data_IF_345753094155
#
_entry.id   IF_345753094155
#
_cell.length_a   1.000
_cell.length_b   1.000
_cell.length_c   1.000
_cell.angle_alpha   90.00
_cell.angle_beta   90.00
_cell.angle_gamma   90.00
#
_symmetry.space_group_name_H-M   'P 1'
#
loop_
_entity.id
_entity.type
_entity.pdbx_description
1 polymer ?
#
# COMPACT_ATOMS: atom_id res chain seq x y z
N UNK A 1 -4.47 17.43 15.10
CA UNK A 1 -3.78 17.08 13.81
C UNK A 1 -3.29 18.91 13.57
N UNK A 2 -1.95 18.84 13.03
CA UNK A 2 -1.86 19.94 11.86
C UNK A 2 -1.64 19.69 10.83
N UNK A 3 -2.51 20.53 9.88
CA UNK A 3 -2.11 19.86 8.57
C UNK A 3 -0.66 19.54 7.64
N UNK A 4 0.04 20.25 8.33
CA UNK A 4 1.54 19.70 7.64
C UNK A 4 1.58 18.14 7.83
N UNK A 5 1.36 17.96 9.66
CA UNK A 5 1.45 16.21 9.60
C UNK A 5 0.56 15.76 8.96
N UNK A 6 -1.00 15.64 8.84
CA UNK A 6 -1.53 15.45 8.01
C UNK A 6 -1.33 15.11 6.37
N UNK A 7 -1.01 15.85 5.93
CA UNK A 7 -0.22 15.80 4.07
C UNK A 7 1.45 15.20 4.30
N UNK A 8 2.15 15.47 5.36
CA UNK A 8 3.35 14.40 5.14
C UNK A 8 2.33 12.98 5.51
N UNK A 9 2.15 12.36 6.47
CA UNK A 9 0.85 11.13 6.41
C UNK A 9 0.49 10.55 5.56
N UNK A 10 -0.26 11.37 4.60
CA UNK A 10 -1.11 11.29 3.81
C UNK A 10 0.10 10.58 2.38
N UNK A 11 1.07 11.56 2.51
CA UNK A 11 1.72 11.15 1.07
C UNK A 11 3.02 9.98 1.68
N UNK A 12 3.31 10.06 2.73
CA UNK A 12 3.84 8.47 2.97
C UNK A 12 2.99 7.24 2.34
N UNK A 13 1.66 7.52 2.52
CA UNK A 13 0.98 6.11 2.82
C UNK A 13 0.45 6.10 0.84
N UNK A 14 0.33 7.40 0.17
CA UNK A 14 -0.16 7.55 -1.03
C UNK A 14 0.77 7.56 -2.00
N UNK A 15 1.76 8.26 -2.11
CA UNK A 15 2.84 8.29 -3.04
C UNK A 15 3.69 6.92 -3.25
N UNK A 16 3.71 6.15 -2.64
CA UNK A 16 4.67 4.68 -2.98
C UNK A 16 3.51 3.86 -3.63
N UNK A 17 2.18 3.63 -3.27
CA UNK A 17 1.16 3.26 -3.75
C UNK A 17 0.77 3.41 -5.72
N UNK A 18 1.03 4.73 -5.18
CA UNK A 18 0.76 6.05 -6.97
C UNK A 18 1.93 5.43 -7.62
N UNK A 19 3.20 5.50 -7.46
CA UNK A 19 4.10 4.86 -7.88
C UNK A 19 4.29 3.87 -8.66
N UNK A 20 4.16 2.56 -7.52
CA UNK A 20 4.25 1.23 -8.11
C UNK A 20 2.69 1.01 -9.71
N UNK A 21 1.37 1.66 -8.96
CA UNK A 21 0.61 1.49 -10.05
C UNK A 21 1.35 2.06 -11.44
N UNK A 22 1.08 3.36 -11.32
CA UNK A 22 1.40 4.17 -12.39
C UNK A 22 2.76 3.63 -13.52
N UNK A 23 3.65 3.10 -12.39
CA UNK A 23 5.10 2.18 -13.22
C UNK A 23 4.79 0.91 -13.92
N UNK A 24 3.54 0.05 -13.07
CA UNK A 24 3.26 -1.14 -13.74
C UNK A 24 1.87 -0.68 -15.04
N UNK A 25 1.10 0.70 -15.05
CA UNK A 25 0.35 0.46 -15.76
C UNK A 25 1.11 1.54 -17.17
N UNK A 26 2.23 2.36 -16.79
CA UNK A 26 3.68 2.18 -18.01
C UNK A 26 4.26 1.85 -19.09
N UNK A 27 4.53 0.34 -18.16
CA UNK A 27 4.61 -0.70 -18.83
C UNK A 27 4.19 -1.93 -19.31
N UNK A 28 2.61 -1.55 -19.12
CA UNK A 28 1.48 -2.62 -19.78
C UNK A 28 1.35 -1.90 -21.32
N UNK A 29 1.19 -3.05 -22.26
CA UNK A 29 0.67 -2.43 -23.46
C UNK A 29 -0.29 -3.82 -23.44
N UNK A 30 -1.59 -2.90 -24.20
CA UNK A 30 -2.66 -4.02 -24.38
C UNK A 30 -2.46 -5.40 -24.91
N UNK A 31 -1.13 -6.11 -25.43
CA UNK A 31 -0.81 -7.26 -26.18
C UNK A 31 0.16 -7.85 -25.12
N UNK A 32 0.72 -6.89 -23.59
CA UNK A 32 0.89 -7.94 -22.48
C UNK A 32 0.55 -7.52 -20.82
N UNK A 33 -0.47 -7.52 -20.54
CA UNK A 33 -0.74 -7.07 -19.40
C UNK A 33 -0.26 -7.60 -17.87
N UNK A 34 0.65 -8.48 -17.78
CA UNK A 34 1.53 -9.22 -17.06
C UNK A 34 1.28 -8.39 -15.93
N UNK A 35 2.67 -7.30 -16.52
CA UNK A 35 3.16 -6.22 -15.86
C UNK A 35 1.93 -5.13 -14.16
N UNK A 36 0.44 -5.20 -15.36
CA UNK A 36 -0.27 -4.32 -14.55
C UNK A 36 -0.95 -5.54 -13.60
N UNK A 37 -1.23 -6.55 -13.81
CA UNK A 37 -1.93 -7.77 -13.36
C UNK A 37 -0.34 -7.92 -12.21
N UNK A 38 0.85 -7.65 -12.31
CA UNK A 38 1.48 -7.70 -10.99
C UNK A 38 1.92 -6.46 -10.01
N UNK A 39 1.40 -5.15 -10.19
CA UNK A 39 1.06 -4.29 -9.46
C UNK A 39 -0.11 -3.97 -8.78
N UNK A 40 -0.98 -4.89 -8.99
CA UNK A 40 -2.52 -4.84 -8.65
C UNK A 40 -1.89 -6.07 -7.53
N UNK A 41 -1.39 -7.07 -7.73
CA UNK A 41 -1.54 -8.19 -6.88
C UNK A 41 -0.55 -7.32 -5.48
N UNK A 42 0.64 -7.16 -6.04
CA UNK A 42 2.05 -6.42 -5.27
C UNK A 42 0.85 -5.50 -4.36
N UNK A 43 0.11 -4.54 -4.71
CA UNK A 43 -0.32 -3.71 -3.69
C UNK A 43 -1.40 -4.57 -2.73
N UNK A 44 -2.31 -5.31 -3.23
CA UNK A 44 -2.64 -5.96 -2.79
C UNK A 44 -2.63 -6.54 -1.28
N UNK A 45 -1.41 -7.45 -1.90
CA UNK A 45 -0.48 -8.33 -0.99
C UNK A 45 0.14 -7.55 0.45
N UNK A 46 0.88 -6.12 -0.73
CA UNK A 46 1.16 -5.41 0.81
C UNK A 46 0.08 -4.92 1.61
N UNK A 47 -1.19 -4.41 0.92
CA UNK A 47 -2.16 -3.75 2.09
C UNK A 47 -2.50 -5.22 2.76
N UNK A 48 -2.57 -6.37 2.63
CA UNK A 48 -2.90 -7.34 3.37
C UNK A 48 -1.81 -7.71 4.61
N UNK A 49 -0.49 -7.85 4.39
CA UNK A 49 0.42 -7.91 4.90
C UNK A 49 0.36 -6.82 5.89
N UNK A 50 0.21 -5.51 5.73
CA UNK A 50 0.41 -4.46 6.85
C UNK A 50 -0.38 -4.54 7.34
N UNK A 51 -1.99 -5.00 6.91
CA UNK A 51 -3.33 -5.16 8.06
C UNK A 51 -3.26 -6.44 8.82
N UNK A 52 -2.19 -7.28 8.63
CA UNK A 52 -2.17 -8.55 9.23
C UNK A 52 -1.25 -8.17 10.43
N UNK A 53 -0.25 -7.36 10.16
CA UNK A 53 1.06 -7.39 10.61
C UNK A 53 0.53 -5.83 11.77
N UNK A 54 -0.53 -4.74 11.58
CA UNK A 54 -1.47 -4.10 12.50
C UNK A 54 -2.04 -4.70 13.13
N UNK A 55 -3.22 -5.77 13.05
CA UNK A 55 -3.69 -7.17 13.78
C UNK A 55 -2.51 -7.55 14.63
N UNK A 56 -1.46 -7.64 14.72
CA UNK A 56 -0.60 -8.85 15.25
C UNK A 56 -0.11 -7.98 16.26
N UNK A 57 0.66 -6.30 15.64
CA UNK A 57 1.48 -5.50 16.77
C UNK A 57 0.44 -4.75 17.71
N UNK A 58 -0.87 -4.84 17.00
CA UNK A 58 -1.67 -3.84 18.33
C UNK A 58 -2.99 -4.31 19.09
N UNK A 59 -3.34 -5.64 18.25
CA UNK A 59 -4.43 -6.59 19.24
C UNK A 59 -3.60 -7.43 20.36
N UNK A 60 -2.05 -7.57 20.33
CA UNK A 60 -1.43 -8.05 21.39
C UNK A 60 -1.17 -7.32 22.38
N UNK A 61 -1.48 -5.84 22.44
CA UNK A 61 -1.78 -4.95 23.24
C UNK A 61 -2.87 -4.69 24.12
N UNK A 62 -3.68 -5.24 23.84
CA UNK A 62 -5.35 -4.93 23.94
C UNK A 62 -5.60 -6.72 25.05
N UNK A 63 -4.99 -7.10 24.96
CA UNK A 63 -5.31 -8.50 25.45
C UNK A 63 -4.58 -8.89 26.91
N UNK A 64 -3.88 -7.70 27.45
CA UNK A 64 -3.09 -7.48 28.90
C UNK A 64 -3.33 -6.69 29.51
N UNK A 65 -4.40 -6.15 28.73
CA UNK A 65 -5.15 -4.73 30.25
C UNK A 65 -6.36 -4.88 30.38
#
# INVERSE_FOLDING_TARGET
MTLPRFMLAWLLSTVPYCLIAAYSGSISSMSDPKPALMGAALLTTTFWVGWFLFRKFKLNRGALS
#
